data_IF_771646571570
#
_entry.id   IF_771646571570
#
_cell.length_a   1.000
_cell.length_b   1.000
_cell.length_c   1.000
_cell.angle_alpha   90.00
_cell.angle_beta   90.00
_cell.angle_gamma   90.00
#
_symmetry.space_group_name_H-M   'P 1'
#
loop_
_entity.id
_entity.type
_entity.pdbx_description
1 polymer ?
#
# COMPACT_ATOMS: atom_id res chain seq x y z
N UNK A 1 4.40 8.96 -19.13
CA UNK A 1 4.31 7.87 -18.72
C UNK A 1 3.18 6.62 -19.80
N UNK A 2 2.82 7.44 -20.68
CA UNK A 2 2.33 6.65 -22.13
C UNK A 2 1.29 5.19 -21.94
N UNK A 3 0.44 5.35 -20.98
CA UNK A 3 -0.05 4.21 -20.07
C UNK A 3 -1.30 4.69 -21.12
N UNK A 4 -1.60 3.32 -21.57
CA UNK A 4 -3.09 3.12 -22.66
C UNK A 4 -4.07 2.82 -21.80
N UNK A 5 -4.46 2.60 -20.86
CA UNK A 5 -5.90 2.46 -20.00
C UNK A 5 -6.12 3.38 -18.83
N UNK A 6 -7.65 3.85 -19.04
CA UNK A 6 -8.01 5.18 -18.80
C UNK A 6 -7.37 5.41 -17.05
N UNK A 7 -6.59 6.17 -16.73
CA UNK A 7 -6.18 6.60 -15.17
C UNK A 7 -7.18 7.72 -14.88
N UNK A 8 -7.95 7.24 -13.74
CA UNK A 8 -8.13 8.52 -13.02
C UNK A 8 -7.88 8.89 -11.34
N UNK A 9 -8.03 9.70 -10.50
CA UNK A 9 -8.01 10.10 -9.09
C UNK A 9 -8.81 10.52 -8.72
N UNK A 10 -8.61 10.30 -7.67
CA UNK A 10 -10.43 10.20 -6.08
C UNK A 10 -9.87 11.27 -5.89
N UNK A 11 -8.55 12.34 -6.13
CA UNK A 11 -8.68 13.83 -5.90
C UNK A 11 -9.88 14.52 -5.69
N UNK A 12 -9.97 15.28 -4.79
CA UNK A 12 -11.10 15.87 -4.64
C UNK A 12 -12.71 15.37 -4.19
N UNK A 13 -12.73 14.04 -3.89
CA UNK A 13 -14.09 13.35 -3.66
C UNK A 13 -13.49 12.54 -2.15
N UNK A 14 -15.02 12.21 -1.53
CA UNK A 14 -15.16 11.43 0.09
C UNK A 14 -14.68 9.96 -0.31
N UNK A 15 -14.08 9.08 -1.37
CA UNK A 15 -13.92 8.51 -2.36
C UNK A 15 -13.18 7.32 -1.24
N UNK A 16 -12.10 8.12 -0.77
CA UNK A 16 -11.08 7.02 0.13
C UNK A 16 -11.22 7.23 1.54
N UNK A 17 -12.05 8.18 1.97
CA UNK A 17 -12.68 7.55 2.96
C UNK A 17 -13.74 6.92 3.51
N UNK A 18 -14.72 6.83 1.85
CA UNK A 18 -16.08 5.53 1.80
C UNK A 18 -15.12 3.90 2.19
N UNK A 19 -13.91 3.97 1.34
CA UNK A 19 -13.63 3.06 1.67
C UNK A 19 -12.83 2.74 2.17
N UNK A 20 -12.24 3.42 3.71
CA UNK A 20 -11.40 3.55 4.87
C UNK A 20 -10.43 3.24 4.78
N UNK A 21 -9.99 4.23 3.78
CA UNK A 21 -8.53 4.72 3.55
C UNK A 21 -7.72 5.76 3.87
N UNK A 22 -8.71 6.88 4.23
CA UNK A 22 -8.34 7.87 4.69
C UNK A 22 -9.19 8.28 5.99
N UNK A 23 -8.57 8.95 6.78
CA UNK A 23 -8.89 9.17 8.15
C UNK A 23 -8.70 10.61 8.09
N UNK A 24 -9.67 11.12 9.50
CA UNK A 24 -9.12 12.64 10.15
C UNK A 24 -8.29 12.47 11.75
N UNK A 25 -7.24 13.31 12.09
CA UNK A 25 -7.11 13.06 13.64
C UNK A 25 -8.34 13.08 14.64
N UNK A 26 -9.54 13.53 14.25
CA UNK A 26 -10.87 13.32 14.94
C UNK A 26 -10.81 11.44 15.39
N UNK A 27 -11.48 11.49 13.78
CA UNK A 27 -11.66 9.72 13.37
C UNK A 27 -11.05 9.22 14.06
N UNK A 28 -9.82 9.43 14.17
CA UNK A 28 -8.27 8.61 14.50
C UNK A 28 -9.19 8.51 16.12
N UNK A 29 -8.79 9.56 16.71
CA UNK A 29 -9.13 9.52 18.10
C UNK A 29 -10.14 9.29 18.79
N UNK A 30 -11.37 8.80 18.27
CA UNK A 30 -12.86 8.19 18.53
C UNK A 30 -12.79 6.68 17.86
N UNK A 31 -11.83 6.40 17.12
CA UNK A 31 -12.15 4.78 17.16
C UNK A 31 -11.24 4.21 17.56
N UNK A 32 -9.82 4.70 18.56
CA UNK A 32 -9.64 4.39 19.83
C UNK A 32 -10.02 3.71 20.92
N UNK A 33 -11.21 5.40 21.03
CA UNK A 33 -12.25 5.04 22.12
C UNK A 33 -13.06 4.01 22.30
N UNK A 34 -13.69 3.41 21.05
CA UNK A 34 -15.61 2.80 21.02
C UNK A 34 -15.17 1.91 20.01
N UNK A 35 -14.68 1.24 19.00
CA UNK A 35 -14.65 -0.37 19.06
C UNK A 35 -15.84 -0.43 17.39
N UNK A 36 -15.85 0.50 16.97
CA UNK A 36 -16.62 0.38 15.18
C UNK A 36 -14.88 0.26 14.67
N UNK A 37 -15.04 -0.67 13.19
CA UNK A 37 -14.06 -1.24 12.67
C UNK A 37 -13.00 -0.31 12.30
N UNK A 38 -11.91 -0.71 12.64
CA UNK A 38 -11.17 0.67 12.07
C UNK A 38 -10.45 0.28 11.34
N UNK A 39 -9.26 0.35 10.25
CA UNK A 39 -8.53 0.15 9.18
C UNK A 39 -8.45 -1.56 8.69
N UNK A 40 -8.64 -1.97 8.11
CA UNK A 40 -8.91 -3.39 7.92
C UNK A 40 -9.22 -4.26 8.66
N UNK A 41 -10.70 -3.98 8.97
CA UNK A 41 -11.66 -4.46 9.45
C UNK A 41 -11.44 -4.61 11.10
N UNK A 42 -10.35 -3.87 12.18
CA UNK A 42 -10.24 -4.50 13.50
C UNK A 42 -9.29 -3.58 13.89
N UNK A 43 -8.46 -2.44 12.67
CA UNK A 43 -7.41 -1.81 13.56
C UNK A 43 -7.17 -0.51 13.46
N UNK A 44 -6.36 0.10 14.51
CA UNK A 44 -6.42 1.53 14.54
C UNK A 44 -5.20 1.88 13.12
N UNK A 45 -5.48 2.73 12.01
CA UNK A 45 -4.66 3.17 11.33
C UNK A 45 -3.65 3.86 11.67
N UNK A 46 -2.39 3.20 11.47
CA UNK A 46 -1.30 3.81 11.73
C UNK A 46 -1.17 5.22 11.09
N UNK A 47 -1.65 5.53 9.54
CA UNK A 47 -1.38 6.84 9.07
C UNK A 47 -3.01 7.33 8.88
N UNK A 48 -2.97 8.87 8.60
CA UNK A 48 -4.15 9.49 7.73
C UNK A 48 -4.44 8.61 6.52
N UNK A 49 -3.37 8.08 5.85
CA UNK A 49 -3.60 7.95 4.63
C UNK A 49 -2.97 6.24 4.82
N UNK A 50 -3.56 5.48 4.01
CA UNK A 50 -3.45 3.94 4.33
C UNK A 50 -3.84 2.89 3.12
N UNK A 51 -2.95 2.38 3.13
CA UNK A 51 -3.08 1.96 1.36
C UNK A 51 -4.75 0.76 1.52
N UNK A 52 -4.77 0.24 0.27
CA UNK A 52 -5.79 -0.27 -0.07
C UNK A 52 -5.91 -0.65 -1.70
N UNK A 53 -6.35 -1.78 -1.92
CA UNK A 53 -6.57 -2.28 -3.17
C UNK A 53 -7.90 -2.68 -3.21
N UNK A 54 -9.25 -2.68 -4.18
CA UNK A 54 -10.25 -2.38 -4.48
C UNK A 54 -10.61 -2.89 -5.82
N UNK A 55 -11.54 -4.02 -5.57
CA UNK A 55 -12.29 -4.11 -7.46
C UNK A 55 -13.62 -4.26 -7.22
N UNK A 56 -14.10 -3.21 -8.18
CA UNK A 56 -15.19 -2.78 -8.50
C UNK A 56 -16.07 -3.94 -9.73
N UNK A 57 -16.64 -4.56 -9.68
CA UNK A 57 -18.18 -5.12 -11.24
C UNK A 57 -19.04 -4.18 -11.31
N UNK A 58 -19.18 -3.96 -12.60
CA UNK A 58 -20.04 -3.05 -13.00
C UNK A 58 -21.10 -4.12 -13.60
N UNK A 59 -22.82 -3.94 -13.76
CA UNK A 59 -23.48 -5.06 -14.14
C UNK A 59 -24.26 -4.18 -15.04
N UNK A 60 -25.18 -4.99 -16.24
CA UNK A 60 -25.56 -4.54 -17.47
C UNK A 60 -26.62 -3.48 -16.53
N UNK A 61 -27.42 -3.48 -15.86
CA UNK A 61 -28.49 -2.42 -15.50
C UNK A 61 -27.89 -1.45 -14.54
N UNK A 62 -26.31 -1.32 -14.89
CA UNK A 62 -25.46 -0.45 -14.26
C UNK A 62 -25.06 -0.05 -13.39
N UNK A 63 -25.85 -1.23 -11.86
CA UNK A 63 -25.52 -1.74 -10.83
C UNK A 63 -23.84 -1.81 -10.34
N UNK A 64 -23.21 -0.98 -9.34
CA UNK A 64 -21.80 -1.06 -9.52
C UNK A 64 -21.33 -2.33 -8.01
N UNK A 65 -20.83 -3.15 -8.13
CA UNK A 65 -20.78 -3.66 -6.62
C UNK A 65 -19.58 -3.81 -6.27
N UNK A 66 -18.61 -3.30 -5.34
CA UNK A 66 -17.59 -3.85 -4.65
C UNK A 66 -17.66 -5.24 -4.18
N UNK A 67 -16.91 -5.62 -4.66
CA UNK A 67 -16.40 -7.24 -5.35
C UNK A 67 -15.13 -7.70 -4.18
N UNK A 68 -14.13 -7.02 -4.24
CA UNK A 68 -12.42 -7.66 -3.61
C UNK A 68 -12.54 -5.97 -2.88
N UNK A 69 -11.93 -6.37 -1.67
CA UNK A 69 -10.72 -5.18 -0.93
C UNK A 69 -9.78 -6.17 0.15
N UNK A 70 -8.59 -5.34 -0.14
CA UNK A 70 -7.41 -6.09 0.47
C UNK A 70 -6.86 -4.80 1.14
N UNK A 71 -6.45 -4.86 2.36
CA UNK A 71 -5.61 -3.84 3.35
C UNK A 71 -4.47 -4.07 3.78
N UNK A 72 -2.98 -2.75 4.08
CA UNK A 72 -2.23 -3.20 4.92
C UNK A 72 -1.45 -4.32 4.08
N UNK A 73 -1.09 -5.74 4.77
CA UNK A 73 -0.57 -6.72 4.21
C UNK A 73 -1.61 -7.41 3.40
N UNK A 74 -1.36 -7.36 2.33
CA UNK A 74 -2.14 -7.90 0.58
C UNK A 74 -2.01 -7.15 -0.40
N UNK A 75 -1.80 -5.66 0.00
CA UNK A 75 -2.03 -4.88 -0.88
C UNK A 75 -0.30 -5.12 -2.06
N UNK A 76 0.02 -5.86 -1.73
CA UNK A 76 1.52 -6.53 -2.66
C UNK A 76 1.03 -7.06 -4.11
N UNK A 77 -0.20 -7.57 -4.33
CA UNK A 77 -0.71 -7.51 -5.17
C UNK A 77 -0.43 -6.49 -6.50
N UNK A 78 -0.05 -5.54 -5.82
CA UNK A 78 0.11 -4.28 -7.13
C UNK A 78 1.89 -4.18 -7.09
N UNK A 79 2.85 -5.06 -5.75
CA UNK A 79 3.77 -4.58 -5.88
C UNK A 79 4.66 -6.03 -5.49
N UNK A 80 4.83 -6.42 -6.61
CA UNK A 80 5.64 -7.31 -6.95
C UNK A 80 6.88 -7.79 -6.11
N UNK A 81 7.67 -7.08 -6.03
CA UNK A 81 8.89 -7.18 -5.40
C UNK A 81 9.06 -7.54 -4.09
N UNK A 82 8.26 -7.32 -3.23
CA UNK A 82 7.91 -8.50 -1.90
C UNK A 82 7.70 -9.99 -2.18
N UNK A 83 6.91 -10.29 -3.24
CA UNK A 83 6.41 -11.65 -3.26
C UNK A 83 7.52 -12.62 -4.15
N UNK A 84 8.66 -11.60 -4.41
CA UNK A 84 9.68 -12.07 -5.20
C UNK A 84 11.30 -12.18 -4.06
N UNK A 85 11.16 -11.42 -3.13
CA UNK A 85 12.27 -11.36 -1.96
C UNK A 85 11.35 -12.96 -1.13
N UNK A 86 10.14 -13.05 -0.63
CA UNK A 86 9.68 -14.38 -0.51
C UNK A 86 10.03 -15.47 -1.08
N UNK A 87 10.42 -15.36 -2.17
CA UNK A 87 10.95 -16.83 -2.78
C UNK A 87 12.17 -17.27 -2.55
N UNK A 88 13.38 -16.30 -1.82
CA UNK A 88 14.49 -16.42 -1.83
C UNK A 88 14.47 -16.70 -0.29
N UNK A 89 15.76 -17.64 0.01
CA UNK A 89 16.36 -18.25 1.22
C UNK A 89 16.11 -17.21 2.73
N UNK A 90 16.56 -16.16 1.93
CA UNK A 90 16.16 -14.82 3.43
C UNK A 90 14.65 -14.14 3.65
N UNK A 91 13.71 -14.66 2.57
CA UNK A 91 12.52 -13.87 2.88
C UNK A 91 12.90 -12.62 2.62
N UNK A 92 12.01 -11.87 2.76
CA UNK A 92 12.33 -10.25 3.25
C UNK A 92 12.98 -9.61 3.83
N UNK A 93 13.45 -10.92 4.90
CA UNK A 93 14.85 -10.25 6.19
C UNK A 93 14.43 -9.24 6.75
N UNK A 94 13.09 -8.92 6.72
CA UNK A 94 12.33 -8.25 8.33
C UNK A 94 12.71 -8.45 9.77
N UNK A 95 13.10 -9.67 10.08
CA UNK A 95 13.24 -10.04 11.51
C UNK A 95 14.14 -9.33 12.34
N UNK A 96 14.06 -8.87 13.52
CA UNK A 96 14.15 -7.70 14.26
C UNK A 96 14.22 -6.33 13.69
N UNK A 97 13.87 -6.38 13.03
CA UNK A 97 12.98 -4.48 12.27
C UNK A 97 12.18 -4.18 13.62
N UNK A 98 12.31 -2.62 14.03
CA UNK A 98 11.18 -2.09 14.96
C UNK A 98 9.79 -2.18 14.15
N UNK A 99 9.73 -2.32 12.38
CA UNK A 99 8.55 -2.54 12.33
C UNK A 99 8.69 -3.32 10.67
N UNK A 100 7.77 -3.93 10.14
CA UNK A 100 8.34 -4.20 8.79
C UNK A 100 8.20 -2.99 7.83
N UNK A 101 9.29 -3.16 7.09
CA UNK A 101 9.98 -1.92 5.63
C UNK A 101 10.86 -0.90 6.70
N UNK A 102 10.71 -0.93 7.79
CA UNK A 102 12.45 -0.22 8.10
C UNK A 102 13.47 -0.19 7.42
N UNK A 103 13.89 -0.57 6.52
CA UNK A 103 14.90 -0.91 5.76
C UNK A 103 14.06 -0.12 4.75
N UNK A 104 13.39 0.76 3.91
CA UNK A 104 12.77 1.28 2.56
C UNK A 104 13.20 2.68 2.77
N UNK A 105 14.02 3.74 1.84
CA UNK A 105 14.43 5.11 1.86
C UNK A 105 13.97 4.90 0.69
N UNK A 106 13.58 6.37 0.37
CA UNK A 106 13.25 6.83 -0.85
C UNK A 106 14.58 7.13 -1.30
N UNK A 107 14.51 6.69 -2.81
CA UNK A 107 15.71 6.71 -3.60
C UNK A 107 16.20 7.85 -3.95
N UNK A 108 16.26 9.12 -3.07
CA UNK A 108 16.80 10.40 -2.95
C UNK A 108 17.87 10.24 -1.52
N UNK A 109 17.97 9.23 -0.92
CA UNK A 109 18.29 9.09 0.79
C UNK A 109 19.79 8.03 0.81
N UNK A 110 19.76 6.91 -0.18
CA UNK A 110 20.55 6.65 -0.76
C UNK A 110 22.01 7.32 -1.10
N UNK A 111 22.91 6.75 -0.61
CA UNK A 111 24.45 7.94 -0.18
C UNK A 111 24.80 6.96 -1.82
N UNK A 112 25.16 7.76 -2.63
CA UNK A 112 25.67 8.03 -3.77
C UNK A 112 26.78 6.61 -4.09
N UNK A 113 26.61 5.59 -4.90
CA UNK A 113 27.00 4.51 -4.79
C UNK A 113 28.24 4.93 -5.54
N UNK A 114 29.50 4.51 -5.18
CA UNK A 114 30.49 4.47 -6.50
C UNK A 114 30.12 3.69 -7.39
N UNK A 115 30.82 4.08 -8.66
CA UNK A 115 30.32 3.58 -9.49
C UNK A 115 31.22 2.07 -9.70
N UNK A 116 30.48 1.19 -9.89
CA UNK A 116 31.11 -0.29 -9.47
C UNK A 116 32.13 -0.25 -11.25
N UNK A 117 33.22 -0.73 -10.73
CA UNK A 117 34.43 -0.59 -11.58
C UNK A 117 34.22 -1.84 -12.29
N UNK A 118 34.16 -1.80 -13.66
CA UNK A 118 33.91 -2.61 -14.79
C UNK A 118 34.95 -3.87 -14.65
N UNK A 119 35.04 -5.23 -13.99
CA UNK A 119 35.47 -6.30 -14.26
C UNK A 119 35.49 -6.83 -14.90
N UNK A 120 35.49 -6.14 -16.84
CA UNK A 120 35.92 -6.71 -18.05
C UNK A 120 36.38 -5.84 -19.19
N UNK A 121 37.55 -5.60 -18.64
CA UNK A 121 38.76 -5.78 -19.90
C UNK A 121 40.16 -6.26 -19.68
N UNK A 122 40.14 -7.46 -20.62
CA UNK A 122 41.34 -8.25 -20.54
C UNK A 122 41.12 -8.70 -21.66
#
# INVERSE_FOLDING_TARGET
MGWRFPWVSSEGTDFNRDFGVTFTADEKGDKLAGGAASYNYGGTPPGEEMPGVSAFWRNDAGEVFHTYSTYGRGVEVMMHSYRLLDLTAKGRDEDGLGFTMEWVRHHDRYETAPAARSCCAG
#
